data_IF_750664251914
#
_entry.id   IF_750664251914
#
_cell.length_a   1.000
_cell.length_b   1.000
_cell.length_c   1.000
_cell.angle_alpha   90.00
_cell.angle_beta   90.00
_cell.angle_gamma   90.00
#
_symmetry.space_group_name_H-M   'P 1'
#
loop_
_entity.id
_entity.type
_entity.pdbx_description
1 polymer ?
#
# COMPACT_ATOMS: atom_id res chain seq x y z
N UNK A 1 -32.67 15.38 3.93
CA UNK A 1 -32.67 14.05 5.00
C UNK A 1 -31.06 14.00 5.92
N UNK A 2 -31.24 14.09 7.19
CA UNK A 2 -30.35 14.40 8.03
C UNK A 2 -29.30 13.10 7.94
N UNK A 3 -28.18 13.36 7.71
CA UNK A 3 -27.39 12.45 8.09
C UNK A 3 -26.97 12.39 9.90
N UNK A 4 -27.17 11.01 10.18
CA UNK A 4 -26.96 11.11 11.45
C UNK A 4 -26.25 11.99 12.91
N UNK A 5 -26.76 12.30 13.56
CA UNK A 5 -26.43 13.03 14.71
C UNK A 5 -25.16 12.36 15.70
N UNK A 6 -23.94 12.03 15.10
CA UNK A 6 -22.69 11.41 15.69
C UNK A 6 -22.42 12.40 16.50
N UNK A 7 -22.48 12.31 17.94
CA UNK A 7 -22.19 12.91 18.95
C UNK A 7 -20.27 13.33 19.22
N UNK A 8 -19.65 14.14 19.40
CA UNK A 8 -18.18 14.24 19.50
C UNK A 8 -17.37 13.72 20.44
N UNK A 9 -16.56 13.39 20.15
CA UNK A 9 -15.52 12.45 21.27
C UNK A 9 -15.72 13.56 22.49
N UNK A 10 -15.40 15.19 22.59
CA UNK A 10 -15.43 15.79 23.59
C UNK A 10 -17.22 15.76 24.19
N UNK A 11 -18.21 15.92 23.88
CA UNK A 11 -19.01 16.03 23.93
C UNK A 11 -20.06 14.49 24.87
N UNK A 12 -19.35 13.36 24.39
CA UNK A 12 -18.66 12.04 24.96
C UNK A 12 -18.36 12.03 26.15
N UNK A 13 -17.45 12.78 26.24
CA UNK A 13 -16.66 12.98 27.80
C UNK A 13 -17.75 13.52 28.84
N UNK A 14 -17.79 15.55 28.12
CA UNK A 14 -18.51 15.75 29.43
C UNK A 14 -19.99 15.40 29.66
N UNK A 15 -20.74 14.03 28.80
CA UNK A 15 -21.82 13.73 29.31
C UNK A 15 -21.05 12.61 30.31
N UNK A 16 -20.43 11.80 30.47
CA UNK A 16 -19.88 11.21 31.31
C UNK A 16 -19.50 11.47 32.81
N UNK A 17 -18.64 12.94 32.43
CA UNK A 17 -17.66 13.64 33.67
C UNK A 17 -19.24 14.57 34.09
N UNK A 18 -20.21 14.73 34.07
CA UNK A 18 -21.69 15.31 34.62
C UNK A 18 -22.09 13.90 35.11
N UNK A 19 -22.27 13.01 34.68
CA UNK A 19 -22.77 11.35 35.04
C UNK A 19 -22.21 11.16 36.44
N UNK A 20 -20.86 11.21 36.38
CA UNK A 20 -20.02 10.47 37.25
C UNK A 20 -19.17 10.97 38.51
N UNK A 21 -19.45 12.65 37.84
CA UNK A 21 -18.38 13.31 39.06
C UNK A 21 -17.20 13.63 38.76
N UNK A 22 -16.89 12.59 37.97
CA UNK A 22 -15.77 12.71 38.02
C UNK A 22 -14.82 13.03 36.57
N UNK A 23 -13.79 13.18 36.32
CA UNK A 23 -12.88 13.87 35.19
C UNK A 23 -12.70 12.25 34.18
N UNK A 24 -13.13 11.81 33.14
CA UNK A 24 -13.11 10.94 32.21
C UNK A 24 -11.53 10.21 31.89
N UNK A 25 -11.05 9.42 32.42
CA UNK A 25 -9.47 8.93 31.89
C UNK A 25 -9.55 8.81 30.44
N UNK A 26 -7.75 8.67 29.54
CA UNK A 26 -7.96 8.35 28.67
C UNK A 26 -8.46 6.90 28.60
N UNK A 27 -8.49 5.73 29.00
CA UNK A 27 -8.76 4.30 28.98
C UNK A 27 -10.10 4.31 28.72
N UNK A 28 -11.03 5.12 29.74
CA UNK A 28 -12.19 5.30 29.95
C UNK A 28 -12.94 5.88 28.97
N UNK A 29 -12.21 7.15 28.18
CA UNK A 29 -12.47 7.53 26.98
C UNK A 29 -12.67 6.66 25.55
N UNK A 30 -11.49 5.60 25.66
CA UNK A 30 -11.29 4.44 24.82
C UNK A 30 -12.57 3.65 24.90
N UNK A 31 -12.96 3.26 26.27
CA UNK A 31 -14.04 2.27 26.22
C UNK A 31 -15.79 2.88 25.72
N UNK A 32 -15.78 4.32 26.26
CA UNK A 32 -17.39 4.75 25.72
C UNK A 32 -17.08 4.84 24.17
N UNK A 33 -15.91 5.03 23.74
CA UNK A 33 -16.19 4.95 22.21
C UNK A 33 -16.33 4.24 21.52
N UNK A 34 -15.53 2.85 21.86
CA UNK A 34 -15.49 1.83 21.62
C UNK A 34 -16.37 0.71 21.99
N UNK A 35 -17.34 1.52 22.85
CA UNK A 35 -18.68 0.14 22.90
C UNK A 35 -19.83 0.82 21.89
N UNK A 36 -20.60 0.37 22.18
CA UNK A 36 -22.19 0.32 21.29
C UNK A 36 -22.99 0.74 22.78
N UNK A 37 -24.19 0.92 22.44
CA UNK A 37 -25.30 1.48 23.89
C UNK A 37 -25.90 0.17 24.65
N UNK A 38 -25.46 -0.81 24.08
CA UNK A 38 -25.91 -2.08 24.37
C UNK A 38 -24.50 -2.61 25.81
N UNK A 39 -23.19 -1.63 25.77
CA UNK A 39 -22.43 -1.95 26.23
C UNK A 39 -21.10 -2.52 25.34
N UNK A 40 -21.51 -3.88 24.39
CA UNK A 40 -21.03 -4.64 23.86
C UNK A 40 -19.58 -3.85 23.13
N UNK A 41 -18.70 -4.27 22.55
CA UNK A 41 -17.51 -3.89 21.93
C UNK A 41 -18.12 -3.28 20.22
N UNK A 42 -17.52 -2.47 19.67
CA UNK A 42 -18.24 -1.87 18.34
C UNK A 42 -17.70 -3.02 17.13
N UNK A 43 -16.41 -3.34 17.05
CA UNK A 43 -15.50 -4.29 16.61
C UNK A 43 -15.05 -5.26 17.33
N UNK A 44 -14.30 -6.63 16.57
CA UNK A 44 -13.68 -7.34 17.39
C UNK A 44 -11.93 -7.15 18.02
N UNK A 45 -11.24 -5.93 16.97
CA UNK A 45 -10.43 -5.22 16.91
C UNK A 45 -10.74 -4.63 18.57
N UNK A 46 -11.90 -4.25 18.86
CA UNK A 46 -11.85 -3.03 19.76
C UNK A 46 -12.11 -4.07 21.03
N UNK A 47 -13.03 -5.12 21.26
CA UNK A 47 -12.33 -6.40 22.27
C UNK A 47 -10.92 -7.10 22.53
N UNK A 48 -10.34 -7.06 21.82
CA UNK A 48 -8.95 -7.59 21.58
C UNK A 48 -7.96 -6.54 22.69
N UNK A 49 -8.28 -4.97 21.97
CA UNK A 49 -7.97 -3.87 22.35
C UNK A 49 -8.11 -3.74 24.31
N UNK A 50 -9.20 -3.79 24.17
CA UNK A 50 -9.85 -3.64 25.85
C UNK A 50 -9.69 -4.58 26.69
N UNK A 51 -9.47 -5.68 25.96
CA UNK A 51 -8.92 -6.73 26.93
C UNK A 51 -7.40 -6.41 28.10
N UNK A 52 -6.50 -6.11 26.45
CA UNK A 52 -5.39 -5.85 26.50
C UNK A 52 -5.30 -4.94 27.64
N UNK A 53 -5.98 -3.62 27.22
CA UNK A 53 -6.11 -1.97 28.30
C UNK A 53 -6.71 -2.71 29.73
N UNK A 54 -7.24 -3.51 29.79
CA UNK A 54 -7.65 -4.32 31.03
C UNK A 54 -6.26 -4.98 31.82
N UNK A 55 -5.50 -5.70 31.13
CA UNK A 55 -4.63 -6.60 31.96
C UNK A 55 -3.48 -6.07 31.84
N UNK A 56 -3.41 -4.90 31.36
CA UNK A 56 -1.88 -4.05 31.27
C UNK A 56 -2.30 -3.05 32.55
N UNK A 57 -3.39 -2.31 32.52
CA UNK A 57 -3.78 -1.58 33.50
C UNK A 57 -4.14 -2.40 34.99
N UNK A 58 -4.44 -3.65 35.60
CA UNK A 58 -4.16 -4.32 36.33
C UNK A 58 -2.74 -4.30 36.52
N UNK A 59 -1.73 -4.58 35.56
CA UNK A 59 -0.13 -5.21 35.82
C UNK A 59 0.49 -3.67 36.35
N UNK A 60 0.19 -2.13 35.93
CA UNK A 60 0.40 -1.17 36.28
C UNK A 60 -0.19 -0.64 37.61
N UNK A 61 -1.30 -0.98 37.85
CA UNK A 61 -1.77 -1.02 38.86
C UNK A 61 -1.10 -1.85 40.16
N UNK A 62 -0.74 -2.70 40.21
CA UNK A 62 0.12 -3.59 41.21
C UNK A 62 1.58 -2.83 41.27
N UNK A 63 1.51 -2.46 40.06
CA UNK A 63 3.27 -1.54 40.55
C UNK A 63 3.06 -0.55 41.22
N UNK A 64 2.40 -0.15 41.00
CA UNK A 64 1.76 1.60 41.51
C UNK A 64 1.56 1.75 43.01
N UNK A 65 1.15 0.11 43.19
CA UNK A 65 0.33 0.00 44.79
C UNK A 65 1.83 -0.66 45.50
N UNK A 66 3.23 -1.04 44.75
CA UNK A 66 4.30 -0.77 45.46
C UNK A 66 5.05 0.20 45.77
N UNK A 67 4.89 1.06 44.55
CA UNK A 67 5.63 2.35 44.08
C UNK A 67 5.02 3.52 43.85
N UNK A 68 5.07 4.21 45.72
CA UNK A 68 4.20 5.46 45.92
C UNK A 68 4.49 6.49 44.73
N UNK A 69 4.97 6.25 44.07
CA UNK A 69 5.36 7.78 43.23
C UNK A 69 4.98 7.67 41.69
N UNK A 70 4.22 6.65 41.50
CA UNK A 70 3.75 6.31 40.24
C UNK A 70 1.92 6.77 39.99
N UNK A 71 1.99 8.34 38.95
CA UNK A 71 0.41 9.07 39.27
C UNK A 71 -0.34 7.96 37.88
N UNK A 72 -1.99 7.74 38.08
CA UNK A 72 -2.71 7.43 37.68
C UNK A 72 -2.45 7.54 36.08
N UNK A 73 -2.74 9.02 36.29
CA UNK A 73 -2.73 9.86 34.52
C UNK A 73 -1.33 9.31 33.46
N UNK A 74 -0.33 9.00 34.29
CA UNK A 74 1.11 8.31 33.73
C UNK A 74 1.05 7.29 33.55
N UNK A 75 0.52 6.36 34.11
CA UNK A 75 0.08 5.04 34.05
C UNK A 75 -0.56 4.95 32.81
N UNK A 76 -1.84 5.57 32.29
CA UNK A 76 -2.74 5.59 31.42
C UNK A 76 -1.83 5.68 30.07
N UNK A 77 -1.20 6.85 30.31
CA UNK A 77 -0.74 7.52 28.97
C UNK A 77 0.28 6.39 28.41
N UNK A 78 0.91 5.66 29.61
CA UNK A 78 2.01 4.38 29.35
C UNK A 78 1.54 3.40 28.71
N UNK A 79 0.35 2.70 29.52
CA UNK A 79 -0.49 2.19 28.95
C UNK A 79 -1.42 2.03 27.32
N UNK A 80 -1.41 3.40 26.76
CA UNK A 80 -2.05 3.87 25.29
C UNK A 80 -1.08 3.49 24.44
N UNK A 81 0.43 3.75 24.91
CA UNK A 81 1.32 4.57 24.05
C UNK A 81 2.07 2.65 23.98
N UNK A 82 1.97 2.04 24.59
CA UNK A 82 2.37 0.37 24.64
C UNK A 82 1.50 -0.30 23.81
N UNK A 83 0.32 -0.15 24.20
CA UNK A 83 -1.27 -1.22 23.63
C UNK A 83 -1.50 -0.27 21.92
N UNK A 84 -1.60 0.47 22.35
CA UNK A 84 -2.43 1.55 21.05
C UNK A 84 -1.25 1.71 20.12
N UNK A 85 0.15 2.21 20.42
CA UNK A 85 1.16 2.18 19.74
C UNK A 85 1.36 1.28 18.95
N UNK A 86 1.85 -0.19 20.00
CA UNK A 86 2.66 -1.12 19.12
C UNK A 86 1.77 -1.43 18.08
N UNK A 87 0.56 -1.44 18.25
CA UNK A 87 -0.75 -1.95 16.70
C UNK A 87 -0.65 -1.46 16.02
N UNK A 88 -0.58 0.10 16.35
CA UNK A 88 -0.60 1.51 15.09
C UNK A 88 1.09 0.85 14.15
N UNK A 89 2.03 0.77 15.01
CA UNK A 89 2.95 0.22 14.51
C UNK A 89 3.22 -0.82 13.34
N UNK A 90 2.62 -2.10 13.93
CA UNK A 90 2.51 -3.55 13.51
C UNK A 90 1.29 -2.82 11.88
N UNK A 91 0.36 -1.99 12.17
CA UNK A 91 -0.22 -2.13 10.73
C UNK A 91 0.62 -1.21 10.08
N UNK A 92 0.76 -0.56 10.16
CA UNK A 92 1.84 0.30 9.16
C UNK A 92 3.23 -0.31 8.74
N UNK A 93 3.41 -0.88 9.06
CA UNK A 93 4.71 -2.22 8.98
C UNK A 93 4.17 -3.19 7.72
N UNK A 94 2.99 -3.84 8.08
CA UNK A 94 2.17 -4.55 7.32
C UNK A 94 1.83 -3.87 5.55
N UNK A 95 1.90 -2.60 5.87
CA UNK A 95 1.30 -1.76 4.95
C UNK A 95 2.61 -1.39 3.88
N UNK A 96 3.93 -0.81 4.71
CA UNK A 96 4.71 -0.47 4.13
C UNK A 96 4.89 -2.39 3.33
N UNK A 97 5.04 -2.81 4.06
CA UNK A 97 5.51 -4.60 3.65
C UNK A 97 4.80 -4.91 2.03
N UNK A 98 3.53 -4.46 1.91
CA UNK A 98 2.72 -4.81 0.73
C UNK A 98 3.16 -3.80 -0.33
N UNK A 99 2.98 -2.44 0.15
CA UNK A 99 3.77 -1.62 -1.25
C UNK A 99 4.96 -1.66 -1.60
N UNK A 100 5.80 -2.84 -0.44
CA UNK A 100 7.54 -2.87 -1.18
C UNK A 100 6.68 -4.37 -2.23
N UNK A 101 6.18 -4.75 -2.21
CA UNK A 101 6.29 -6.26 -2.92
C UNK A 101 4.91 -6.01 -3.88
N UNK A 102 4.44 -4.80 -3.84
CA UNK A 102 3.57 -4.17 -5.21
C UNK A 102 4.83 -3.31 -6.13
N UNK A 103 5.41 -2.50 -5.71
CA UNK A 103 7.28 -2.28 -6.18
C UNK A 103 7.60 -3.20 -7.02
N UNK A 104 8.09 -4.63 -6.29
CA UNK A 104 9.02 -5.40 -7.09
C UNK A 104 8.10 -6.05 -8.47
N UNK A 105 6.68 -6.54 -7.44
CA UNK A 105 6.16 -7.11 -8.80
C UNK A 105 6.40 -6.01 -10.13
N UNK A 106 5.67 -4.57 -9.88
CA UNK A 106 6.02 -3.59 -11.27
C UNK A 106 7.44 -3.37 -11.57
N UNK A 107 8.07 -3.53 -10.93
CA UNK A 107 9.70 -4.03 -11.51
C UNK A 107 10.33 -4.99 -12.34
N UNK A 108 9.53 -6.41 -11.64
CA UNK A 108 9.47 -7.39 -12.41
C UNK A 108 8.81 -7.24 -14.05
N UNK A 109 7.62 -6.55 -13.92
CA UNK A 109 7.41 -6.56 -15.28
C UNK A 109 7.40 -5.99 -16.04
N UNK A 110 8.16 -4.26 -15.24
CA UNK A 110 8.74 -3.73 -16.32
C UNK A 110 10.30 -4.50 -16.97
N UNK A 111 10.84 -4.64 -16.11
CA UNK A 111 12.14 -5.47 -16.71
C UNK A 111 11.42 -6.12 -17.82
N UNK A 112 10.65 -7.45 -17.75
CA UNK A 112 10.50 -8.08 -18.78
C UNK A 112 9.95 -7.32 -20.18
N UNK A 113 8.63 -6.62 -20.00
CA UNK A 113 8.11 -5.75 -20.98
C UNK A 113 9.45 -5.06 -21.86
N UNK A 114 10.90 -4.93 -21.28
CA UNK A 114 11.57 -4.17 -21.98
C UNK A 114 12.72 -5.51 -22.73
N UNK A 115 12.61 -6.49 -22.07
CA UNK A 115 13.32 -7.42 -22.89
C UNK A 115 12.12 -7.93 -24.12
N UNK A 116 11.03 -7.81 -23.86
CA UNK A 116 10.31 -8.48 -24.88
C UNK A 116 10.21 -6.67 -26.49
N UNK A 117 10.26 -5.50 -25.78
CA UNK A 117 10.64 -4.81 -26.80
C UNK A 117 11.67 -4.78 -27.19
N UNK A 118 12.99 -4.68 -26.39
CA UNK A 118 14.03 -5.52 -27.42
C UNK A 118 14.63 -6.47 -28.37
N UNK A 119 13.34 -7.59 -27.75
CA UNK A 119 13.54 -8.61 -28.53
C UNK A 119 13.04 -8.26 -29.93
N UNK A 120 11.92 -7.56 -30.20
CA UNK A 120 11.06 -7.16 -31.23
C UNK A 120 11.92 -5.90 -32.05
N UNK A 121 12.38 -5.14 -31.07
CA UNK A 121 13.70 -4.33 -32.45
C UNK A 121 14.58 -4.68 -33.02
N UNK A 122 14.96 -6.12 -32.20
CA UNK A 122 15.91 -6.67 -33.30
C UNK A 122 15.40 -7.41 -34.15
N UNK A 123 14.29 -8.04 -34.18
CA UNK A 123 13.76 -8.50 -35.01
C UNK A 123 13.35 -7.89 -36.24
N UNK A 124 13.02 -6.95 -35.98
CA UNK A 124 11.96 -5.56 -36.89
C UNK A 124 13.53 -4.86 -37.59
N UNK A 125 14.33 -4.82 -36.59
CA UNK A 125 15.77 -4.45 -37.63
C UNK A 125 16.65 -5.18 -38.52
N UNK A 126 16.46 -6.42 -38.16
CA UNK A 126 16.81 -7.75 -38.79
C UNK A 126 16.01 -7.82 -40.32
N UNK A 127 14.53 -8.05 -40.40
CA UNK A 127 13.72 -7.69 -41.16
C UNK A 127 13.87 -6.98 -42.63
N UNK A 128 14.11 -5.44 -41.85
CA UNK A 128 14.00 -4.46 -42.33
C UNK A 128 15.27 -4.51 -43.30
N UNK A 129 16.49 -5.03 -43.04
CA UNK A 129 17.57 -5.08 -43.22
C UNK A 129 17.81 -6.19 -44.55
N UNK A 130 16.82 -7.54 -44.09
CA UNK A 130 16.29 -8.31 -45.18
C UNK A 130 15.75 -7.60 -46.92
N UNK A 131 15.17 -6.34 -46.25
CA UNK A 131 14.25 -6.12 -47.46
C UNK A 131 15.43 -4.91 -48.28
N UNK A 132 16.17 -4.76 -47.46
CA UNK A 132 16.99 -3.91 -48.43
C UNK A 132 17.89 -4.51 -49.34
N UNK A 133 18.36 -5.63 -48.65
CA UNK A 133 19.35 -6.31 -49.84
C UNK A 133 18.75 -6.88 -50.54
N UNK A 134 17.66 -7.65 -50.53
CA UNK A 134 16.66 -7.93 -51.43
C UNK A 134 16.43 -6.86 -52.67
N UNK A 135 15.72 -5.61 -52.37
CA UNK A 135 15.93 -4.60 -53.06
C UNK A 135 17.06 -4.40 -53.60
N UNK A 136 18.16 -4.37 -53.13
CA UNK A 136 19.66 -4.04 -53.75
C UNK A 136 19.97 -5.19 -54.65
N UNK A 137 19.42 -6.66 -54.87
CA UNK A 137 19.65 -7.66 -55.76
C UNK A 137 18.85 -7.38 -57.32
N UNK A 138 17.68 -6.65 -56.61
CA UNK A 138 16.31 -7.07 -57.56
C UNK A 138 16.64 -6.10 -58.73
N UNK A 139 17.38 -4.74 -58.36
CA UNK A 139 17.74 -3.60 -58.71
C UNK A 139 19.00 -4.00 -60.26
N UNK A 140 19.91 -4.63 -59.28
CA UNK A 140 21.19 -5.30 -60.22
C UNK A 140 20.72 -6.09 -60.86
N UNK A 141 19.78 -7.17 -60.49
CA UNK A 141 19.40 -7.98 -61.56
C UNK A 141 18.72 -7.46 -63.28
N UNK A 142 17.63 -6.20 -63.06
CA UNK A 142 16.48 -5.27 -63.45
C UNK A 142 17.87 -4.58 -64.40
N UNK A 143 18.93 -4.26 -63.89
CA UNK A 143 20.32 -3.35 -64.82
C UNK A 143 20.38 -4.21 -65.48
N UNK A 144 21.12 -5.57 -65.22
CA UNK A 144 21.70 -6.58 -66.04
C UNK A 144 21.16 -7.28 -67.31
N UNK A 145 19.24 -6.83 -67.18
CA UNK A 145 18.30 -7.38 -67.92
C UNK A 145 18.51 -6.28 -68.66
N UNK A 146 18.73 -4.82 -68.80
CA UNK A 146 18.42 -3.75 -69.62
C UNK A 146 19.54 -3.94 -70.54
N UNK A 147 21.09 -4.10 -69.78
CA UNK A 147 22.54 -4.24 -70.74
C UNK A 147 22.08 -5.43 -71.74
N UNK A 148 21.72 -6.42 -71.28
CA UNK A 148 21.24 -7.40 -71.84
C UNK A 148 20.65 -7.11 -73.56
N UNK A 149 19.34 -6.71 -73.22
CA UNK A 149 18.66 -6.02 -74.25
C UNK A 149 18.66 -5.36 -75.16
N UNK A 150 19.87 -4.29 -74.24
CA UNK A 150 20.08 -3.36 -75.15
C UNK A 150 21.28 -3.66 -76.16
N UNK A 151 21.88 -4.40 -75.83
CA UNK A 151 22.91 -5.22 -76.90
C UNK A 151 22.35 -6.25 -78.07
N UNK A 152 21.12 -6.87 -77.27
CA UNK A 152 20.46 -7.41 -78.42
C UNK A 152 20.18 -6.76 -79.59
N UNK A 153 19.74 -5.58 -79.07
CA UNK A 153 18.74 -4.48 -80.50
C UNK A 153 20.45 -4.11 -81.49
N UNK A 154 21.54 -3.89 -81.13
CA UNK A 154 22.38 -3.36 -81.36
C UNK A 154 23.12 -4.69 -82.53
N UNK A 155 22.54 -6.41 -82.17
CA UNK A 155 23.30 -7.07 -82.85
C UNK A 155 22.01 -7.60 -84.22
N UNK A 156 21.27 -7.38 -83.84
CA UNK A 156 19.83 -7.28 -84.84
C UNK A 156 20.03 -5.88 -85.92
N UNK A 157 20.67 -5.29 -86.54
CA UNK A 157 21.03 -4.17 -87.28
C UNK A 157 22.17 -4.36 -88.13
#
# INVERSE_FOLDING_TARGET
MHTARSKSFAYVADDEELSSGKKVGRLQLFDITHKKKDGSPLTTEATEIMEKLKDKRAEYEAIASSDSFVNLDDIDNQIITKVLGLKRYSRAQAEVQRLKDQMAKMQVSAVEQIAQLKTEATSREAEAQRKYEELQLQLKAEAVAKKVEASRIYDEL
#
